data_IF_728741791726
#
_entry.id   IF_728741791726
#
_cell.length_a   1.000
_cell.length_b   1.000
_cell.length_c   1.000
_cell.angle_alpha   90.00
_cell.angle_beta   90.00
_cell.angle_gamma   90.00
#
_symmetry.space_group_name_H-M   'P 1'
#
loop_
_entity.id
_entity.type
_entity.pdbx_description
1 polymer ?
#
# COMPACT_ATOMS: atom_id res chain seq x y z
N UNK A 1 -22.04 3.83 -2.97
CA UNK A 1 -22.74 3.05 -2.08
C UNK A 1 -21.62 2.27 -1.29
N UNK A 2 -22.00 2.54 0.49
CA UNK A 2 -20.24 1.89 1.16
C UNK A 2 -21.25 0.13 0.47
N UNK A 3 -19.72 -0.45 0.70
CA UNK A 3 -19.50 -1.51 0.46
C UNK A 3 -19.16 -3.16 2.00
N UNK A 4 -20.54 -3.07 2.76
CA UNK A 4 -19.43 -3.55 3.82
C UNK A 4 -18.51 -5.08 4.03
N UNK A 5 -18.39 -5.69 2.72
CA UNK A 5 -17.34 -6.94 2.50
C UNK A 5 -16.10 -6.49 2.03
N UNK A 6 -16.63 -5.42 1.12
CA UNK A 6 -14.97 -4.74 1.16
C UNK A 6 -14.37 -3.94 2.03
N UNK A 7 -15.28 -3.25 3.07
CA UNK A 7 -14.40 -2.72 4.29
C UNK A 7 -14.43 -3.70 5.46
N UNK A 8 -14.33 -4.83 4.90
CA UNK A 8 -13.66 -6.15 5.84
C UNK A 8 -12.62 -6.86 4.69
N UNK A 9 -11.87 -6.37 3.54
CA UNK A 9 -10.42 -6.13 3.67
C UNK A 9 -9.61 -6.14 4.03
N UNK A 10 -8.61 -6.91 4.78
CA UNK A 10 -7.20 -6.26 5.45
C UNK A 10 -6.60 -5.16 5.11
N UNK A 11 -6.37 -5.18 3.11
CA UNK A 11 -5.84 -3.78 2.89
C UNK A 11 -6.48 -2.51 3.24
N UNK A 12 -8.10 -2.42 2.97
CA UNK A 12 -9.04 -1.54 3.40
C UNK A 12 -8.98 -1.37 5.15
N UNK A 13 -8.75 -1.97 5.68
CA UNK A 13 -8.68 -2.06 7.52
C UNK A 13 -7.16 -0.93 7.65
N UNK A 14 -6.11 -1.23 7.09
CA UNK A 14 -4.96 -0.57 7.04
C UNK A 14 -4.76 0.80 6.38
N UNK A 15 -5.48 1.20 5.46
CA UNK A 15 -5.45 2.13 4.58
C UNK A 15 -6.99 3.03 5.18
N UNK A 16 -7.48 2.45 5.57
CA UNK A 16 -8.81 3.72 6.59
C UNK A 16 -8.05 4.00 7.83
N UNK A 17 -7.32 2.84 8.30
CA UNK A 17 -6.36 3.57 9.77
C UNK A 17 -5.46 4.41 9.45
N UNK A 18 -4.59 4.75 8.21
CA UNK A 18 -3.78 5.71 7.62
C UNK A 18 -4.54 6.33 7.71
N UNK A 19 -5.48 6.95 6.88
CA UNK A 19 -6.47 8.37 6.77
C UNK A 19 -6.97 8.81 7.50
N UNK A 20 -7.12 8.19 8.67
CA UNK A 20 -7.92 9.00 9.79
C UNK A 20 -6.38 9.22 11.01
N UNK A 21 -5.44 8.71 10.30
CA UNK A 21 -4.27 8.88 11.32
C UNK A 21 -4.56 9.24 12.86
N UNK A 22 -3.04 9.51 13.74
CA UNK A 22 -3.29 9.89 14.91
C UNK A 22 -2.25 11.08 15.24
N UNK A 23 -2.14 11.51 16.29
CA UNK A 23 -1.17 12.60 16.93
C UNK A 23 -0.30 11.93 17.33
N UNK A 24 1.21 12.41 17.12
CA UNK A 24 2.35 11.66 17.70
C UNK A 24 2.95 12.21 19.13
N UNK A 25 2.84 10.74 19.87
CA UNK A 25 2.83 10.88 21.28
C UNK A 25 4.04 11.60 21.68
N UNK A 26 5.34 12.53 20.71
CA UNK A 26 6.71 13.17 21.30
C UNK A 26 6.48 13.93 19.96
N UNK A 27 7.24 15.26 20.32
CA UNK A 27 7.78 16.02 19.05
C UNK A 27 9.27 14.74 18.47
N UNK A 28 8.55 14.30 17.77
CA UNK A 28 9.09 13.58 16.28
C UNK A 28 10.07 14.52 15.40
N UNK A 29 11.00 14.61 14.86
CA UNK A 29 11.65 15.72 14.26
C UNK A 29 10.89 15.49 13.15
N UNK A 30 10.58 14.23 12.45
CA UNK A 30 10.30 13.63 10.85
C UNK A 30 8.96 14.56 10.88
N UNK A 31 8.16 14.77 11.68
CA UNK A 31 6.79 15.07 11.78
C UNK A 31 7.11 16.75 11.05
N UNK A 32 7.90 17.52 11.14
CA UNK A 32 7.99 19.21 10.66
C UNK A 32 9.18 18.64 9.64
N UNK A 33 10.13 18.15 9.68
CA UNK A 33 10.72 18.04 8.13
C UNK A 33 9.97 17.29 7.38
N UNK A 34 8.99 16.45 7.32
CA UNK A 34 8.17 15.91 6.16
C UNK A 34 6.96 17.09 6.09
N UNK A 35 6.11 17.51 6.64
CA UNK A 35 5.13 18.46 6.79
C UNK A 35 5.77 19.69 5.51
N UNK A 36 6.95 20.23 6.02
CA UNK A 36 7.53 21.48 5.98
C UNK A 36 7.83 21.47 4.27
N UNK A 37 8.73 19.87 4.68
CA UNK A 37 9.50 19.71 2.80
C UNK A 37 7.71 19.64 1.70
N UNK A 38 6.70 18.99 2.38
CA UNK A 38 5.88 18.55 1.45
C UNK A 38 5.02 20.11 1.20
N UNK A 39 4.91 20.92 2.17
CA UNK A 39 4.64 22.33 2.28
C UNK A 39 5.18 23.46 1.03
N UNK A 40 6.36 23.04 1.00
CA UNK A 40 7.47 23.86 0.08
C UNK A 40 7.10 24.38 -1.25
N UNK A 41 7.28 25.28 -1.12
CA UNK A 41 6.77 26.05 -2.61
C UNK A 41 7.28 25.05 -3.92
N UNK A 42 8.18 24.21 -4.12
CA UNK A 42 8.59 23.86 -5.26
C UNK A 42 7.48 22.32 -5.25
N UNK A 43 6.59 22.18 -4.76
CA UNK A 43 5.36 21.62 -4.70
C UNK A 43 4.09 21.88 -5.01
N UNK A 44 4.31 23.63 -4.79
CA UNK A 44 2.82 24.03 -4.93
C UNK A 44 1.67 23.30 -6.30
N UNK A 45 2.15 23.20 -7.33
CA UNK A 45 1.52 23.21 -8.54
C UNK A 45 0.82 21.59 -8.17
N UNK A 46 1.48 20.58 -7.52
CA UNK A 46 1.08 19.40 -6.93
C UNK A 46 -0.13 18.95 -5.64
N UNK A 47 -0.02 20.64 -5.17
CA UNK A 47 -1.09 20.40 -4.04
C UNK A 47 -0.41 19.73 -3.21
N UNK A 48 0.10 19.06 -2.87
CA UNK A 48 1.25 18.23 -1.87
C UNK A 48 0.60 19.27 -0.27
N UNK A 49 0.84 20.57 -0.20
CA UNK A 49 0.17 20.93 1.14
C UNK A 49 -0.60 20.55 1.41
N UNK A 50 -1.73 19.92 0.36
CA UNK A 50 -3.10 19.65 1.29
C UNK A 50 -3.02 18.27 1.59
N UNK A 51 -2.00 17.93 1.45
CA UNK A 51 -2.18 16.15 1.66
C UNK A 51 -1.48 15.99 2.40
N UNK A 52 0.01 16.92 3.32
CA UNK A 52 1.34 16.96 4.49
C UNK A 52 0.40 16.45 5.36
N UNK A 53 -0.40 17.31 6.06
CA UNK A 53 -0.59 17.24 7.59
C UNK A 53 -1.49 15.41 7.76
N UNK A 54 -2.33 15.11 6.28
CA UNK A 54 -2.89 13.37 6.38
C UNK A 54 -1.71 12.58 6.34
N UNK A 55 -0.79 13.11 5.51
CA UNK A 55 0.98 12.20 5.38
C UNK A 55 1.26 11.98 7.26
N UNK A 56 1.49 13.17 7.25
CA UNK A 56 2.26 12.97 8.76
C UNK A 56 1.33 12.29 9.81
N UNK A 57 0.15 12.42 9.78
CA UNK A 57 -0.46 11.66 11.18
C UNK A 57 -0.39 10.05 10.69
N UNK A 58 -0.43 9.70 9.69
CA UNK A 58 -0.64 8.29 9.07
C UNK A 58 1.08 7.54 9.69
N UNK A 59 1.87 8.69 9.40
CA UNK A 59 3.16 8.58 9.66
C UNK A 59 3.51 8.33 11.85
N UNK A 60 2.19 9.31 12.18
CA UNK A 60 2.41 9.50 13.63
C UNK A 60 1.37 8.19 14.20
N UNK A 61 0.96 7.72 13.53
CA UNK A 61 -0.23 6.64 13.39
C UNK A 61 0.76 5.05 13.73
N UNK A 62 1.60 4.99 12.37
CA UNK A 62 2.96 3.99 13.20
C UNK A 62 3.51 4.29 13.62
N UNK A 63 4.12 5.29 14.06
CA UNK A 63 4.94 5.64 14.93
C UNK A 63 4.62 5.10 16.36
N UNK A 64 3.18 5.40 16.81
CA UNK A 64 2.75 5.14 18.16
C UNK A 64 2.51 3.56 17.71
N UNK A 65 2.50 3.01 17.24
CA UNK A 65 2.18 1.74 17.42
C UNK A 65 3.62 1.03 17.22
N UNK A 66 4.52 1.21 16.76
CA UNK A 66 5.80 0.51 17.16
C UNK A 66 6.31 1.12 18.71
N UNK A 67 6.56 2.17 18.65
CA UNK A 67 6.59 2.24 20.55
C UNK A 67 5.95 1.47 21.16
N UNK A 68 4.55 1.22 21.10
CA UNK A 68 3.91 0.53 22.07
C UNK A 68 3.66 -0.49 21.97
N UNK A 69 4.19 -1.21 21.02
CA UNK A 69 4.32 -2.84 20.79
C UNK A 69 5.55 -3.52 19.75
N UNK A 70 6.60 -2.89 20.40
CA UNK A 70 7.86 -3.38 19.94
C UNK A 70 8.27 -4.57 19.41
N UNK A 71 7.87 -5.50 20.50
CA UNK A 71 7.72 -7.09 19.73
C UNK A 71 6.90 -7.72 18.59
N UNK A 72 5.52 -6.83 18.47
CA UNK A 72 4.32 -7.27 17.56
C UNK A 72 4.13 -6.58 16.26
N UNK A 73 5.87 -5.82 16.00
CA UNK A 73 5.44 -4.51 15.13
C UNK A 73 5.96 -5.35 13.79
N UNK A 74 4.85 -5.83 12.82
CA UNK A 74 4.45 -6.75 11.87
C UNK A 74 5.16 -5.95 10.42
N UNK A 75 6.32 -6.29 10.30
CA UNK A 75 6.73 -5.75 9.05
C UNK A 75 5.64 -5.57 7.93
N UNK A 76 4.48 -6.38 7.86
CA UNK A 76 3.24 -6.22 6.85
C UNK A 76 2.77 -4.83 6.59
N UNK A 77 3.06 -4.45 7.94
CA UNK A 77 2.30 -2.73 8.38
C UNK A 77 3.30 -1.42 7.35
N UNK A 78 4.58 -1.86 7.50
CA UNK A 78 5.66 -1.04 6.31
C UNK A 78 5.12 -1.03 4.78
N UNK A 79 4.54 -2.53 4.42
CA UNK A 79 4.63 -2.65 3.11
C UNK A 79 2.56 -1.64 2.73
N UNK A 80 2.24 -1.95 3.34
CA UNK A 80 0.79 -1.14 3.47
C UNK A 80 0.69 0.18 3.84
N UNK A 81 1.99 0.56 4.32
CA UNK A 81 2.21 2.39 4.34
C UNK A 81 2.69 2.51 3.08
N UNK A 82 4.19 2.05 2.36
CA UNK A 82 4.47 2.23 1.14
C UNK A 82 3.48 2.30 0.23
N UNK A 83 2.12 1.23 -0.23
CA UNK A 83 1.30 1.53 -0.92
C UNK A 83 0.23 2.58 -0.32
N UNK A 84 -0.18 2.87 0.31
CA UNK A 84 -0.89 4.33 0.98
C UNK A 84 -0.28 5.29 0.45
N UNK A 85 1.21 5.72 0.89
CA UNK A 85 1.75 7.53 0.76
C UNK A 85 2.16 6.74 -0.88
N UNK A 86 2.24 5.92 -1.30
CA UNK A 86 2.42 5.97 -3.14
C UNK A 86 1.17 6.44 -3.53
N UNK A 87 -0.02 5.66 -3.58
CA UNK A 87 -0.95 6.06 -3.80
C UNK A 87 -1.65 7.70 -3.61
N UNK A 88 -1.30 8.54 -2.68
CA UNK A 88 -1.64 9.71 -1.97
C UNK A 88 -0.73 10.52 -2.81
N UNK A 89 0.94 10.12 -3.08
CA UNK A 89 1.46 11.38 -4.19
C UNK A 89 1.26 11.21 -5.50
N UNK A 90 0.89 9.89 -5.91
CA UNK A 90 0.63 9.77 -7.13
C UNK A 90 -0.16 10.41 -7.74
N UNK A 91 -1.45 10.20 -7.10
CA UNK A 91 -2.75 11.24 -7.30
C UNK A 91 -2.40 12.83 -7.30
N UNK A 92 -1.24 12.96 -6.97
CA UNK A 92 -1.29 14.16 -6.98
C UNK A 92 -0.42 14.58 -8.33
N UNK A 93 1.14 13.88 -8.11
CA UNK A 93 2.41 14.10 -9.24
C UNK A 93 2.34 13.86 -10.12
N UNK A 94 1.78 12.50 -10.07
CA UNK A 94 1.82 11.72 -11.98
C UNK A 94 3.14 11.46 -12.22
N UNK A 95 4.48 11.68 -12.03
CA UNK A 95 5.65 12.26 -12.47
C UNK A 95 6.64 11.03 -11.60
N UNK A 96 7.53 10.36 -12.17
CA UNK A 96 8.01 9.31 -11.44
C UNK A 96 9.55 9.85 -10.65
N UNK A 97 10.00 10.93 -11.11
CA UNK A 97 10.98 11.04 -10.88
C UNK A 97 10.68 11.83 -9.66
N UNK A 98 9.33 13.46 -9.41
CA UNK A 98 8.82 13.56 -8.26
C UNK A 98 8.45 12.74 -7.21
N UNK A 99 7.69 11.97 -7.67
CA UNK A 99 7.82 10.32 -6.49
C UNK A 99 8.83 9.73 -6.22
N UNK A 100 9.66 9.79 -6.75
CA UNK A 100 10.53 9.17 -6.53
C UNK A 100 11.85 10.09 -5.25
N UNK A 101 11.72 11.54 -5.79
CA UNK A 101 12.56 12.32 -4.89
C UNK A 101 11.49 12.67 -3.21
N UNK A 102 10.35 12.29 -3.38
CA UNK A 102 8.98 12.50 -2.37
C UNK A 102 9.44 11.48 -1.44
N UNK A 103 9.10 10.12 -2.08
CA UNK A 103 9.62 8.83 -1.21
C UNK A 103 10.57 8.77 -0.58
N UNK A 104 12.01 8.99 -1.44
CA UNK A 104 12.87 8.94 -0.82
C UNK A 104 13.25 9.97 0.51
N UNK A 105 12.62 10.69 -0.13
CA UNK A 105 12.74 11.92 1.79
C UNK A 105 11.57 11.78 2.65
N UNK A 106 11.08 11.42 2.44
CA UNK A 106 10.12 10.70 3.71
C UNK A 106 10.94 9.43 4.05
N UNK A 107 10.86 8.42 3.42
CA UNK A 107 11.51 7.43 4.31
C UNK A 107 12.84 7.38 5.22
N UNK A 108 13.87 8.45 4.28
CA UNK A 108 14.99 8.91 5.16
C UNK A 108 14.55 10.00 6.19
N UNK A 109 14.06 10.73 6.62
CA UNK A 109 13.40 10.88 7.77
C UNK A 109 12.98 10.42 8.87
N UNK A 110 12.20 9.54 8.82
CA UNK A 110 11.79 8.46 8.79
C UNK A 110 13.19 7.58 9.59
N UNK A 111 13.37 7.12 8.70
CA UNK A 111 15.20 6.21 9.05
C UNK A 111 15.82 6.96 10.21
N UNK A 112 15.95 8.60 10.33
CA UNK A 112 17.31 9.11 11.27
C UNK A 112 16.45 8.96 12.55
N UNK A 113 15.06 8.98 12.97
CA UNK A 113 14.73 8.54 14.23
C UNK A 113 14.61 7.71 14.78
N UNK A 114 15.16 6.70 14.20
CA UNK A 114 15.41 5.14 14.64
C UNK A 114 14.55 4.32 14.71
N UNK A 115 13.49 4.83 14.20
CA UNK A 115 12.13 4.46 14.71
C UNK A 115 11.16 3.80 13.71
N UNK A 116 12.04 3.59 12.58
CA UNK A 116 11.54 2.74 11.51
C UNK A 116 12.88 2.01 10.59
N UNK A 117 14.19 1.43 11.19
CA UNK A 117 15.02 0.92 10.80
C UNK A 117 14.70 -0.82 10.30
N UNK A 118 13.45 -0.39 10.05
CA UNK A 118 12.43 -1.96 9.44
C UNK A 118 11.86 -1.51 8.11
N UNK A 119 11.44 -0.72 8.24
CA UNK A 119 10.81 -0.19 7.14
C UNK A 119 11.40 0.63 6.19
N UNK A 120 11.26 -0.15 5.00
CA UNK A 120 12.42 0.38 3.40
C UNK A 120 11.23 0.49 2.62
N UNK A 121 11.26 1.71 1.77
CA UNK A 121 10.74 1.60 0.74
C UNK A 121 10.78 0.14 -0.58
N UNK A 122 9.63 -0.38 -1.15
CA UNK A 122 10.05 -1.63 -1.75
C UNK A 122 10.07 -1.10 -3.00
N UNK A 123 10.38 0.04 -3.65
CA UNK A 123 10.54 0.46 -4.88
C UNK A 123 10.92 2.03 -4.84
N UNK A 124 12.02 2.69 -4.68
CA UNK A 124 12.79 3.85 -4.48
C UNK A 124 12.29 4.70 -5.83
N UNK A 125 12.26 3.76 -6.76
CA UNK A 125 12.31 4.77 -8.58
C UNK A 125 11.39 3.54 -9.46
N UNK A 126 9.76 3.55 -9.65
CA UNK A 126 9.03 2.99 -10.17
C UNK A 126 7.79 3.96 -11.06
N UNK A 127 7.79 3.35 -11.89
CA UNK A 127 6.33 4.69 -12.76
C UNK A 127 4.93 4.07 -12.43
N UNK A 128 4.12 4.65 -12.36
CA UNK A 128 2.95 5.09 -11.64
C UNK A 128 1.85 3.61 -12.11
N UNK A 129 1.99 3.11 -13.60
CA UNK A 129 1.32 2.07 -13.98
C UNK A 129 2.26 0.57 -13.33
N UNK A 130 3.24 0.56 -13.04
CA UNK A 130 4.10 -0.68 -12.07
C UNK A 130 3.30 -0.60 -10.70
N UNK A 131 3.94 0.98 -10.42
CA UNK A 131 3.38 1.04 -8.91
C UNK A 131 1.95 0.66 -8.09
N UNK A 132 1.07 0.99 -9.17
CA UNK A 132 -0.38 0.60 -8.85
C UNK A 132 -0.69 -0.97 -9.46
N UNK A 133 -0.17 -1.49 -10.55
CA UNK A 133 0.44 -3.08 -10.57
C UNK A 133 0.32 -4.02 -9.36
N UNK A 134 1.65 -3.53 -8.98
CA UNK A 134 1.75 -3.94 -7.54
C UNK A 134 1.09 -3.79 -6.03
N UNK A 135 0.45 -2.27 -6.03
CA UNK A 135 -0.81 -2.41 -5.14
C UNK A 135 -1.30 -3.45 -4.99
N UNK A 136 -1.87 -3.42 -6.58
CA UNK A 136 -3.18 -4.45 -6.78
C UNK A 136 -2.77 -5.86 -6.13
N UNK A 137 -1.69 -6.40 -6.36
CA UNK A 137 -0.67 -7.37 -6.39
C UNK A 137 -1.11 -7.63 -4.80
N UNK A 138 -0.52 -6.82 -4.39
CA UNK A 138 -0.24 -6.49 -2.54
C UNK A 138 -1.62 -6.93 -1.94
N UNK A 139 -2.35 -5.86 -2.58
CA UNK A 139 -3.82 -5.86 -1.65
C UNK A 139 -4.46 -7.24 -2.00
N UNK A 140 -3.92 -8.02 -3.09
CA UNK A 140 -4.90 -9.26 -3.20
C UNK A 140 -4.20 -10.40 -2.53
N UNK A 141 -2.90 -10.11 -2.11
CA UNK A 141 -2.21 -11.00 -1.70
C UNK A 141 -2.83 -11.21 0.18
N UNK A 142 -2.63 -10.15 0.44
CA UNK A 142 -3.37 -9.94 1.71
C UNK A 142 -4.79 -10.22 2.24
N UNK A 143 -5.59 -9.86 1.03
CA UNK A 143 -6.80 -10.04 1.32
C UNK A 143 -7.62 -11.09 1.05
N UNK A 144 -6.73 -12.12 -0.07
CA UNK A 144 -6.95 -13.48 -0.39
C UNK A 144 -7.63 -14.03 1.01
N UNK A 145 -7.16 -13.98 1.92
CA UNK A 145 -7.68 -14.93 3.23
C UNK A 145 -9.13 -14.63 3.30
N UNK A 146 -9.44 -13.23 3.13
CA UNK A 146 -10.61 -12.69 3.92
C UNK A 146 -11.69 -13.42 2.05
N UNK A 147 -11.28 -12.78 0.97
CA UNK A 147 -11.83 -13.10 0.04
C UNK A 147 -12.64 -14.99 0.43
N UNK A 148 -11.41 -15.29 0.78
CA UNK A 148 -11.71 -16.68 0.30
C UNK A 148 -12.74 -17.55 1.67
N UNK A 149 -12.73 -17.01 2.84
CA UNK A 149 -13.55 -17.16 4.02
C UNK A 149 -14.74 -16.25 3.63
N UNK A 150 -14.88 -15.45 2.82
CA UNK A 150 -15.91 -15.01 2.68
C UNK A 150 -16.71 -15.47 1.78
N UNK A 151 -16.21 -16.33 0.59
CA UNK A 151 -16.75 -17.28 -0.33
C UNK A 151 -17.25 -18.49 -0.12
N UNK A 152 -16.89 -18.89 1.13
CA UNK A 152 -17.12 -20.54 1.82
C UNK A 152 -18.53 -20.15 2.42
N UNK A 153 -18.73 -18.45 2.62
CA UNK A 153 -19.84 -18.39 3.42
C UNK A 153 -20.98 -18.15 2.57
N UNK A 154 -22.19 -18.55 2.71
CA UNK A 154 -23.10 -17.89 1.76
C UNK A 154 -23.70 -16.93 1.89
N UNK A 155 -23.68 -16.05 2.49
CA UNK A 155 -23.67 -14.68 3.11
C UNK A 155 -23.00 -13.44 2.46
N UNK A 156 -21.90 -13.84 1.80
CA UNK A 156 -20.86 -12.58 1.31
C UNK A 156 -22.34 -12.06 0.15
N UNK A 157 -22.15 -10.79 0.15
CA UNK A 157 -22.95 -10.14 -0.76
C UNK A 157 -22.05 -10.19 -1.93
N UNK A 158 -22.56 -10.85 -3.33
CA UNK A 158 -22.08 -11.14 -4.38
C UNK A 158 -22.39 -9.98 -5.53
N UNK A 159 -22.91 -9.09 -4.52
CA UNK A 159 -22.72 -7.44 -5.44
C UNK A 159 -21.77 -7.30 -6.56
N UNK A 160 -22.43 -6.51 -7.54
CA UNK A 160 -21.81 -6.19 -8.69
C UNK A 160 -20.41 -5.41 -8.23
N UNK A 161 -20.26 -4.63 -7.11
CA UNK A 161 -18.99 -3.79 -6.84
C UNK A 161 -17.98 -4.26 -6.51
N UNK A 162 -18.07 -5.71 -5.45
CA UNK A 162 -17.24 -6.81 -5.11
C UNK A 162 -17.00 -7.60 -5.94
N UNK A 163 -18.00 -8.38 -6.77
CA UNK A 163 -17.03 -8.50 -8.03
C UNK A 163 -16.10 -7.80 -9.09
N UNK A 164 -16.75 -6.95 -9.14
CA UNK A 164 -15.54 -6.06 -10.27
C UNK A 164 -14.39 -5.76 -9.58
N UNK A 165 -14.15 -5.70 -8.22
CA UNK A 165 -13.14 -5.34 -7.61
C UNK A 165 -12.01 -6.65 -7.17
N UNK A 166 -12.41 -7.92 -7.20
CA UNK A 166 -12.05 -9.37 -7.04
C UNK A 166 -11.60 -9.51 -8.35
N UNK A 167 -12.54 -9.45 -9.54
CA UNK A 167 -12.28 -10.09 -10.80
C UNK A 167 -10.60 -8.73 -11.04
N UNK A 168 -10.93 -7.63 -10.84
CA UNK A 168 -9.77 -6.79 -10.89
C UNK A 168 -8.33 -7.20 -10.34
N UNK A 169 -8.67 -7.67 -9.38
CA UNK A 169 -7.19 -8.58 -8.35
C UNK A 169 -7.01 -9.92 -9.12
N UNK A 170 -7.92 -10.75 -9.87
CA UNK A 170 -7.61 -12.01 -10.50
C UNK A 170 -6.90 -11.70 -12.00
N UNK A 171 -7.33 -10.78 -12.91
CA UNK A 171 -6.91 -10.07 -14.05
C UNK A 171 -5.46 -9.37 -13.77
N UNK A 172 -5.18 -8.83 -12.94
CA UNK A 172 -3.92 -8.32 -12.90
C UNK A 172 -2.81 -9.69 -11.98
N UNK A 173 -3.47 -10.31 -11.15
CA UNK A 173 -2.71 -11.67 -11.21
C UNK A 173 -2.30 -12.19 -12.35
N UNK A 174 -3.17 -12.68 -12.93
CA UNK A 174 -3.28 -13.51 -14.13
C UNK A 174 -2.20 -12.70 -15.25
N UNK A 175 -2.35 -11.66 -15.42
CA UNK A 175 -1.03 -10.43 -16.18
C UNK A 175 0.37 -11.06 -15.76
N UNK A 176 0.16 -10.51 -14.63
CA UNK A 176 1.39 -10.70 -14.23
C UNK A 176 2.03 -12.05 -14.21
N UNK A 177 1.27 -12.84 -13.94
CA UNK A 177 1.91 -14.10 -13.83
C UNK A 177 2.19 -15.16 -14.95
N UNK A 178 1.73 -14.72 -15.77
CA UNK A 178 1.51 -14.79 -17.46
C UNK A 178 3.24 -14.24 -17.74
N UNK A 179 3.17 -13.09 -17.38
CA UNK A 179 4.13 -12.29 -17.50
C UNK A 179 5.61 -12.86 -17.11
N UNK A 180 5.26 -13.32 -15.94
CA UNK A 180 6.68 -13.58 -15.16
C UNK A 180 6.68 -15.63 -15.32
N UNK A 181 5.77 -16.18 -15.57
CA UNK A 181 6.28 -17.98 -16.53
C UNK A 181 6.09 -17.63 -17.77
N UNK A 182 5.78 -16.65 -18.49
CA UNK A 182 6.24 -16.76 -20.00
C UNK A 182 7.45 -17.08 -20.63
N UNK A 183 7.80 -16.56 -21.94
CA UNK A 183 9.20 -16.44 -22.44
C UNK A 183 9.32 -15.68 -23.00
N UNK A 184 8.62 -14.59 -22.61
CA UNK A 184 8.70 -12.97 -22.93
C UNK A 184 9.52 -11.94 -22.30
N UNK A 185 10.01 -10.93 -22.37
CA UNK A 185 11.02 -10.00 -21.48
C UNK A 185 10.25 -9.82 -20.67
N UNK A 186 10.71 -9.77 -19.27
CA UNK A 186 10.16 -9.80 -17.90
C UNK A 186 10.03 -8.61 -17.78
N UNK A 187 8.80 -7.57 -17.50
CA UNK A 187 8.45 -6.28 -17.31
C UNK A 187 8.04 -6.24 -15.89
N UNK A 188 8.04 -7.04 -15.34
CA UNK A 188 7.45 -7.09 -13.81
C UNK A 188 8.73 -7.78 -12.92
N UNK A 189 8.91 -7.35 -12.02
CA UNK A 189 9.71 -7.78 -11.25
C UNK A 189 9.41 -9.00 -10.31
N UNK A 190 9.43 -9.95 -11.25
CA UNK A 190 8.82 -11.33 -10.63
C UNK A 190 9.39 -12.22 -9.15
N UNK A 191 10.67 -11.98 -8.55
CA UNK A 191 10.91 -12.37 -7.31
C UNK A 191 10.02 -11.61 -6.56
N UNK A 192 9.57 -10.34 -6.49
CA UNK A 192 8.71 -9.88 -6.00
C UNK A 192 7.50 -10.29 -5.91
N UNK A 193 7.06 -10.83 -7.04
CA UNK A 193 5.25 -11.09 -7.24
C UNK A 193 5.93 -12.73 -6.74
N UNK A 194 6.61 -13.79 -7.04
CA UNK A 194 6.46 -15.10 -6.23
C UNK A 194 6.95 -14.94 -4.88
N UNK A 195 7.25 -13.75 -3.91
CA UNK A 195 7.47 -13.53 -2.62
C UNK A 195 6.09 -12.92 -2.04
N UNK A 196 4.91 -12.29 -3.03
CA UNK A 196 3.87 -12.46 -2.49
C UNK A 196 2.91 -13.30 -2.40
N UNK A 197 2.98 -14.47 -3.09
CA UNK A 197 2.23 -15.54 -3.36
C UNK A 197 2.73 -16.86 -2.81
N UNK A 198 3.75 -16.65 -2.32
CA UNK A 198 4.65 -17.83 -1.67
C UNK A 198 3.73 -19.15 -0.93
N UNK A 199 2.96 -18.24 0.07
CA UNK A 199 1.82 -19.19 0.61
C UNK A 199 0.90 -20.00 0.69
N UNK A 200 0.20 -19.56 -1.37
CA UNK A 200 -0.68 -19.74 -2.09
C UNK A 200 -0.71 -20.41 -3.25
N UNK A 201 -1.46 -21.38 -3.22
CA UNK A 201 -1.69 -22.56 -4.07
C UNK A 201 -2.21 -21.97 -5.73
N UNK A 202 -1.46 -21.62 -6.08
CA UNK A 202 -2.01 -20.56 -7.72
C UNK A 202 -3.19 -21.11 -8.60
N UNK A 203 -3.76 -22.45 -8.14
CA UNK A 203 -4.88 -22.62 -8.71
C UNK A 203 -6.01 -21.82 -8.00
N UNK A 204 -5.96 -21.75 -6.69
CA UNK A 204 -6.70 -20.46 -5.81
C UNK A 204 -6.78 -19.78 -6.04
N UNK A 205 -5.57 -19.16 -6.67
CA UNK A 205 -5.31 -17.65 -7.03
C UNK A 205 -6.39 -17.04 -7.96
N UNK A 206 -6.44 -17.98 -9.17
CA UNK A 206 -6.78 -17.78 -10.44
C UNK A 206 -8.54 -17.72 -10.63
N UNK A 207 -9.57 -18.08 -9.52
CA UNK A 207 -10.30 -18.05 -9.34
C UNK A 207 -11.35 -17.80 -8.59
N UNK A 208 -12.39 -17.20 -8.67
CA UNK A 208 -13.10 -16.39 -7.72
C UNK A 208 -14.92 -16.99 -7.75
N UNK A 209 -15.78 -17.36 -6.99
CA UNK A 209 -16.75 -18.43 -6.52
C UNK A 209 -17.59 -17.27 -5.64
N UNK A 210 -19.09 -16.79 -6.60
CA UNK A 210 -19.93 -16.19 -6.35
C UNK A 210 -21.27 -16.35 -6.75
#
# INVERSE_FOLDING_TARGET
>A
TLNPDLDQLTSNIWYSNFERGEECFEHVSFYSEIKDELENTRYWYYGLSKISQNIVRALCYIYNRKINHQINFDNDRCSYLYYWLGDKIYSRVHDKKIFSIIIKMVYDEIYRTKFLNACKPHYENIDEHTFNTYKILHDYSKDYRNINLNTLHGHTTCDEHYKMVIEKYINTYRDVYSNCRGNNEKKYDCAYFDKLFDKYEHTNLKSFHC
#
